data_IF_157449390444
#
_entry.id   IF_157449390444
#
_cell.length_a   1.000
_cell.length_b   1.000
_cell.length_c   1.000
_cell.angle_alpha   90.00
_cell.angle_beta   90.00
_cell.angle_gamma   90.00
#
_symmetry.space_group_name_H-M   'P 1'
#
loop_
_entity.id
_entity.type
_entity.pdbx_description
1 polymer ?
#
# COMPACT_ATOMS: atom_id res chain seq x y z
N UNK A 1 -3.81 20.62 28.65
CA UNK A 1 -3.46 19.96 28.04
C UNK A 1 -3.58 19.48 26.51
N UNK A 2 -2.40 19.66 26.20
CA UNK A 2 -2.44 19.44 24.64
C UNK A 2 -3.15 18.61 23.30
N UNK A 3 -4.83 19.47 22.91
CA UNK A 3 -5.29 18.73 22.16
C UNK A 3 -4.50 18.10 20.77
N UNK A 4 -4.24 16.95 20.54
CA UNK A 4 -3.51 16.18 19.72
C UNK A 4 -4.62 16.30 18.60
N UNK A 5 -4.66 17.50 17.75
CA UNK A 5 -5.27 17.28 16.80
C UNK A 5 -4.60 16.43 15.36
N UNK A 6 -5.35 14.98 15.55
CA UNK A 6 -5.19 13.79 14.26
C UNK A 6 -5.44 14.70 13.33
N UNK A 7 -4.21 14.72 12.44
CA UNK A 7 -4.21 15.60 10.96
C UNK A 7 -4.96 13.94 10.00
N UNK A 8 -6.02 14.12 10.00
CA UNK A 8 -6.39 12.85 8.61
C UNK A 8 -6.38 13.99 7.68
N UNK A 9 -5.11 12.74 6.52
CA UNK A 9 -4.90 13.67 5.75
C UNK A 9 -5.36 12.09 4.71
N UNK A 10 -5.73 12.81 3.28
CA UNK A 10 -5.83 11.68 2.26
C UNK A 10 -4.72 11.22 1.58
N UNK A 11 -4.52 9.56 1.96
CA UNK A 11 -3.05 9.17 1.54
C UNK A 11 -3.34 9.22 -0.10
N UNK A 12 -2.30 9.24 -0.92
CA UNK A 12 -2.41 9.00 -1.92
C UNK A 12 -1.31 7.95 -2.64
N UNK A 13 -2.00 6.64 -2.43
CA UNK A 13 -0.63 5.66 -2.94
C UNK A 13 -0.76 4.34 -4.20
N UNK A 14 0.56 4.74 -4.95
CA UNK A 14 0.31 4.09 -6.03
C UNK A 14 0.76 2.40 -5.81
N UNK A 15 -0.05 1.38 -6.30
CA UNK A 15 0.35 0.24 -5.68
C UNK A 15 0.70 -0.64 -7.09
N UNK A 16 1.58 -1.77 -7.51
CA UNK A 16 1.78 -2.71 -7.96
C UNK A 16 1.48 -3.97 -7.49
N UNK A 17 0.26 -4.78 -8.42
CA UNK A 17 -0.41 -5.60 -7.45
C UNK A 17 -0.26 -6.85 -8.35
N UNK A 18 -0.25 -7.96 -8.01
CA UNK A 18 -0.15 -9.87 -9.11
C UNK A 18 -0.67 -9.40 -10.47
N UNK A 19 -0.63 -9.91 -11.48
CA UNK A 19 -1.64 -10.22 -11.92
C UNK A 19 -2.21 -10.60 -12.30
N UNK A 20 -2.50 -11.99 -11.12
CA UNK A 20 -3.36 -12.92 -10.81
C UNK A 20 -4.82 -12.17 -10.19
N UNK A 21 -4.44 -11.36 -9.53
CA UNK A 21 -5.44 -10.25 -8.85
C UNK A 21 -6.35 -9.42 -10.22
N UNK A 22 -5.78 -9.33 -10.92
CA UNK A 22 -7.11 -9.24 -12.41
C UNK A 22 -8.19 -9.70 -12.41
N UNK A 23 -7.80 -10.96 -12.21
CA UNK A 23 -9.47 -11.89 -12.25
C UNK A 23 -10.20 -11.47 -11.21
N UNK A 24 -9.99 -11.12 -10.30
CA UNK A 24 -10.84 -10.26 -9.68
C UNK A 24 -11.31 -9.31 -9.78
N UNK A 25 -12.90 -8.63 -9.41
CA UNK A 25 -13.22 -7.39 -10.17
C UNK A 25 -12.64 -6.12 -8.94
N UNK A 26 -12.13 -5.41 -10.14
CA UNK A 26 -11.18 -4.09 -9.75
C UNK A 26 -11.73 -3.35 -9.09
N UNK A 27 -13.22 -3.22 -8.47
CA UNK A 27 -13.35 -2.30 -7.68
C UNK A 27 -13.26 -3.15 -5.88
N UNK A 28 -13.97 -4.23 -5.76
CA UNK A 28 -13.50 -4.91 -5.12
C UNK A 28 -11.79 -5.34 -4.14
N UNK A 29 -11.48 -5.42 -5.46
CA UNK A 29 -9.78 -5.64 -5.06
C UNK A 29 -9.38 -4.66 -4.51
N UNK A 30 -9.64 -3.07 -5.34
CA UNK A 30 -9.64 -1.77 -4.58
C UNK A 30 -10.41 -1.64 -3.24
N UNK A 31 -11.00 -1.91 -2.54
CA UNK A 31 -12.10 -1.93 -1.76
C UNK A 31 -11.02 -2.86 -0.35
N UNK A 32 -11.15 -4.10 -1.02
CA UNK A 32 -9.87 -4.89 0.10
C UNK A 32 -8.57 -4.23 0.48
N UNK A 33 -8.03 -3.50 -0.68
CA UNK A 33 -6.82 -3.14 -0.76
C UNK A 33 -6.99 -1.62 0.73
N UNK A 34 -7.87 -1.19 0.16
CA UNK A 34 -8.11 0.42 1.43
C UNK A 34 -8.42 -0.14 2.64
N UNK A 35 -9.61 -1.04 3.01
CA UNK A 35 -10.00 -1.32 4.60
C UNK A 35 -8.98 -2.03 5.17
N UNK A 36 -7.75 -2.88 4.26
CA UNK A 36 -6.18 -3.39 5.01
C UNK A 36 -5.68 -2.27 5.04
N UNK A 37 -5.61 -1.63 3.88
CA UNK A 37 -4.44 -0.92 4.28
C UNK A 37 -4.67 0.40 5.91
N UNK A 38 -6.20 0.98 5.55
CA UNK A 38 -6.64 1.90 6.82
C UNK A 38 -6.50 0.88 8.11
N UNK A 39 -6.39 0.26 8.33
CA UNK A 39 -6.12 -1.01 9.43
C UNK A 39 -4.67 -1.21 10.23
N UNK A 40 -4.13 -1.47 9.10
CA UNK A 40 -3.18 -1.83 9.30
C UNK A 40 -2.10 -0.70 9.26
N UNK A 41 -2.23 0.44 9.01
CA UNK A 41 -1.55 2.06 9.33
C UNK A 41 -2.19 2.64 10.15
N UNK A 42 -3.19 1.94 11.22
CA UNK A 42 -3.90 1.91 12.29
C UNK A 42 -2.88 1.39 13.39
N UNK A 43 -2.59 0.38 12.97
CA UNK A 43 -1.98 -0.57 13.81
C UNK A 43 -1.11 -0.32 13.57
N UNK A 44 0.34 -0.10 12.55
CA UNK A 44 1.76 -0.39 12.93
C UNK A 44 2.42 1.15 12.39
N UNK A 45 1.75 1.92 11.97
CA UNK A 45 1.99 3.21 11.50
C UNK A 45 3.24 3.19 10.34
N UNK A 46 2.86 1.68 9.33
CA UNK A 46 3.44 1.24 8.07
C UNK A 46 2.61 0.55 7.23
N UNK A 47 3.27 1.14 5.86
CA UNK A 47 2.36 0.53 4.53
C UNK A 47 3.21 -0.86 4.47
N UNK A 48 4.14 -1.34 4.65
CA UNK A 48 5.20 -2.15 4.87
C UNK A 48 4.62 -3.29 5.74
N UNK A 49 4.82 -4.32 5.44
CA UNK A 49 4.34 -5.82 5.99
C UNK A 49 2.93 -6.12 5.53
N UNK A 50 1.82 -5.59 5.07
CA UNK A 50 0.33 -5.77 4.81
C UNK A 50 0.71 -7.07 4.30
N UNK A 51 -0.08 -8.33 4.32
CA UNK A 51 -0.16 -9.51 4.33
C UNK A 51 -1.58 -9.93 3.37
N UNK A 52 -1.53 -9.73 2.02
CA UNK A 52 -3.37 -9.92 1.90
C UNK A 52 -2.92 -11.38 0.35
N UNK A 53 -4.43 -11.75 1.54
CA UNK A 53 -4.78 -13.34 -0.04
C UNK A 53 -6.02 -12.86 -0.81
N UNK A 54 -5.86 -13.06 -2.08
CA UNK A 54 -6.70 -12.82 -3.00
C UNK A 54 -7.01 -13.87 -3.84
N UNK A 55 -7.85 -14.45 -3.99
CA UNK A 55 -8.16 -15.79 -4.91
C UNK A 55 -7.24 -16.61 -4.99
N UNK A 56 -6.33 -16.74 -3.47
CA UNK A 56 -5.18 -18.03 -3.19
C UNK A 56 -4.02 -17.41 -3.82
N UNK A 57 -3.65 -16.07 -3.92
CA UNK A 57 -2.66 -15.37 -4.20
C UNK A 57 -2.40 -14.58 -3.16
N UNK A 58 -1.01 -14.43 -2.12
CA UNK A 58 -0.74 -14.49 -1.11
C UNK A 58 0.55 -13.39 -1.45
N UNK A 59 0.02 -12.01 -0.95
CA UNK A 59 1.31 -11.16 -1.48
C UNK A 59 1.50 -10.42 0.17
N UNK A 60 2.33 -9.88 0.08
CA UNK A 60 3.28 -8.91 0.64
C UNK A 60 3.41 -7.56 0.52
N UNK A 61 2.76 -6.23 0.84
CA UNK A 61 3.39 -4.78 0.90
C UNK A 61 5.12 -4.78 0.76
N UNK A 62 5.87 -4.43 0.24
CA UNK A 62 7.00 -3.60 0.19
C UNK A 62 7.01 -2.04 -0.06
N UNK A 63 8.08 -0.92 0.46
CA UNK A 63 7.97 -0.08 -0.46
C UNK A 63 9.11 -0.45 -1.29
N UNK A 64 8.80 0.28 -2.75
CA UNK A 64 9.70 -0.07 -3.64
C UNK A 64 9.97 1.24 -4.73
N UNK A 65 10.87 1.83 -4.50
CA UNK A 65 11.01 3.56 -5.05
C UNK A 65 9.78 4.44 -4.32
N UNK A 66 8.95 4.66 -5.25
CA UNK A 66 7.68 5.42 -4.52
C UNK A 66 5.87 4.88 -4.62
N UNK A 67 6.25 3.46 -4.69
CA UNK A 67 5.51 2.89 -5.28
C UNK A 67 5.37 1.51 -3.65
N UNK A 68 4.03 1.31 -3.94
CA UNK A 68 4.03 0.12 -2.80
C UNK A 68 3.63 -1.37 -3.36
N UNK A 69 4.66 -2.36 -3.86
CA UNK A 69 4.98 -3.63 -4.15
C UNK A 69 4.63 -4.37 -3.64
N UNK A 70 3.23 -4.98 -3.83
CA UNK A 70 2.57 -6.07 -3.28
C UNK A 70 3.63 -7.74 -3.76
N UNK A 71 4.30 -8.03 -3.03
CA UNK A 71 5.70 -9.13 -3.63
C UNK A 71 4.71 -10.42 -3.05
N UNK A 72 4.64 -11.30 -4.27
CA UNK A 72 3.76 -12.59 -4.17
C UNK A 72 5.40 -13.41 -3.19
N UNK A 73 4.46 -14.23 -2.17
CA UNK A 73 5.35 -14.90 -1.49
C UNK A 73 6.26 -16.30 -2.31
N UNK A 74 5.95 -16.57 -3.43
CA UNK A 74 7.00 -17.56 -3.80
C UNK A 74 7.40 -16.50 -5.15
N UNK A 75 7.62 -15.43 -4.67
CA UNK A 75 8.55 -14.42 -5.94
C UNK A 75 9.65 -14.09 -5.37
N UNK A 76 11.07 -15.23 -6.07
CA UNK A 76 12.27 -14.63 -5.44
C UNK A 76 12.80 -13.33 -5.92
N UNK A 77 12.28 -12.49 -7.14
CA UNK A 77 12.44 -11.70 -7.40
C UNK A 77 12.59 -10.90 -6.54
N UNK A 78 14.08 -9.84 -6.37
CA UNK A 78 14.00 -8.35 -5.35
C UNK A 78 13.65 -6.95 -5.99
N UNK A 79 12.96 -7.15 -7.08
CA UNK A 79 12.34 -6.02 -8.02
C UNK A 79 11.44 -6.46 -8.33
N UNK A 80 10.26 -5.23 -8.66
CA UNK A 80 9.00 -5.64 -9.13
C UNK A 80 9.25 -6.23 -10.80
N UNK A 81 8.95 -7.28 -11.15
CA UNK A 81 8.67 -7.96 -13.05
C UNK A 81 7.49 -6.98 -13.59
N UNK A 82 7.64 -6.17 -14.16
CA UNK A 82 6.13 -4.96 -14.79
C UNK A 82 4.97 -6.44 -16.06
N UNK A 83 6.03 -7.66 -16.49
CA UNK A 83 4.75 -8.05 -16.58
C UNK A 83 4.28 -8.87 -15.71
N UNK A 84 4.56 -9.29 -14.23
CA UNK A 84 3.42 -9.95 -13.19
C UNK A 84 2.72 -9.30 -12.66
N UNK A 85 3.16 -7.89 -12.59
CA UNK A 85 2.40 -6.77 -12.22
C UNK A 85 1.64 -5.95 -12.55
N UNK A 86 0.55 -5.55 -12.19
CA UNK A 86 -0.11 -4.29 -12.69
C UNK A 86 -0.07 -2.91 -11.58
N UNK A 87 -0.53 -1.65 -12.01
CA UNK A 87 -0.81 -0.80 -11.49
C UNK A 87 -2.03 -0.34 -11.01
N UNK A 88 -2.25 -0.24 -9.62
CA UNK A 88 -3.37 0.50 -9.18
C UNK A 88 -3.21 1.79 -8.08
N UNK A 89 -3.75 2.39 -8.35
CA UNK A 89 -3.79 3.86 -7.49
C UNK A 89 -5.28 3.69 -6.45
N UNK A 90 -4.88 3.85 -5.12
CA UNK A 90 -5.79 3.69 -4.06
C UNK A 90 -5.76 4.45 -3.65
N UNK A 91 -7.07 5.25 -2.76
CA UNK A 91 -6.95 6.67 -2.10
C UNK A 91 -7.81 6.33 -0.85
N UNK A 92 -6.99 6.69 0.24
CA UNK A 92 -7.63 6.51 1.75
C UNK A 92 -7.32 7.65 2.63
N UNK A 93 -8.43 7.55 3.55
CA UNK A 93 -7.89 8.44 4.58
C UNK A 93 -7.05 8.04 6.09
N UNK A 94 -5.99 8.27 5.89
CA UNK A 94 -5.13 7.54 7.40
C UNK A 94 -4.40 9.21 8.07
N UNK A 95 -4.31 8.65 9.48
CA UNK A 95 -3.99 9.19 10.59
C UNK A 95 -2.31 9.37 10.10
N UNK A 96 -2.03 10.24 9.76
CA UNK A 96 0.32 10.18 9.32
C UNK A 96 0.35 10.98 10.51
N UNK A 97 1.04 10.17 11.47
CA UNK A 97 1.79 11.36 12.47
C UNK A 97 2.87 11.84 11.82
N UNK A 98 3.51 13.02 11.64
CA UNK A 98 4.20 13.93 11.20
C UNK A 98 5.68 13.88 11.01
N UNK A 99 6.03 12.37 11.89
CA UNK A 99 7.30 11.67 11.62
C UNK A 99 8.07 11.31 10.46
N UNK A 100 7.12 11.51 9.57
CA UNK A 100 7.72 10.70 8.48
C UNK A 100 7.41 11.87 6.94
N UNK A 101 7.23 12.65 7.07
CA UNK A 101 7.01 13.52 5.77
C UNK A 101 8.50 14.75 5.62
N UNK A 102 9.73 14.20 6.26
CA UNK A 102 11.13 15.28 6.53
C UNK A 102 12.00 14.61 5.59
N UNK A 103 11.88 13.27 4.67
CA UNK A 103 12.62 12.25 3.99
C UNK A 103 12.00 12.90 2.26
N UNK A 104 11.20 13.50 1.66
CA UNK A 104 10.93 13.50 0.38
C UNK A 104 11.82 14.91 0.38
N UNK A 105 12.76 14.52 -0.51
CA UNK A 105 13.24 16.31 -0.76
C UNK A 105 12.53 16.29 -2.18
N UNK A 106 12.20 17.33 -1.72
CA UNK A 106 11.37 19.09 -2.39
C UNK A 106 12.51 19.11 -3.24
N UNK A 107 12.97 18.99 -4.56
CA UNK A 107 13.48 19.53 -5.71
C UNK A 107 12.89 20.84 -5.84
N UNK A 108 13.53 21.98 -5.82
CA UNK A 108 13.31 23.67 -6.16
C UNK A 108 12.46 24.09 -7.49
#
# INVERSE_FOLDING_TARGET
MSTIRSQSSIVDLFCLLPDEWKDHPSEVTRKILVEEFQSHLQAYQTVEGLVINIDNVTARSQVHSSSVWFRMFNDDDDEPDLMKYYPMKILFYGEITKSQISELPFQG
#
